data_IF_033706801662
#
_entry.id   IF_033706801662
#
_cell.length_a   1.000
_cell.length_b   1.000
_cell.length_c   1.000
_cell.angle_alpha   90.00
_cell.angle_beta   90.00
_cell.angle_gamma   90.00
#
_symmetry.space_group_name_H-M   'P 1'
#
loop_
_entity.id
_entity.type
_entity.pdbx_description
1 polymer ?
#
# COMPACT_ATOMS: atom_id res chain seq x y z
N UNK A 1 52.03 -27.75 33.18
CA UNK A 1 51.38 -26.44 32.55
C UNK A 1 50.38 -26.44 32.83
N UNK A 2 49.63 -26.25 34.10
CA UNK A 2 48.76 -25.13 34.06
C UNK A 2 47.26 -25.11 34.02
N UNK A 3 46.29 -26.29 34.91
CA UNK A 3 46.48 -25.16 36.18
C UNK A 3 45.48 -24.02 35.99
N UNK A 4 44.26 -23.99 34.91
CA UNK A 4 43.69 -22.91 35.42
C UNK A 4 41.73 -23.17 35.55
N UNK A 5 41.06 -23.19 36.91
CA UNK A 5 39.75 -22.66 37.08
C UNK A 5 38.85 -23.68 37.15
N UNK A 6 38.81 -24.20 38.74
CA UNK A 6 37.36 -24.63 39.45
C UNK A 6 36.94 -23.05 39.74
N UNK A 7 35.77 -22.85 39.02
CA UNK A 7 35.26 -21.68 39.87
C UNK A 7 33.63 -22.15 39.37
N UNK A 8 32.59 -22.47 40.21
CA UNK A 8 31.20 -22.16 40.71
C UNK A 8 30.41 -22.22 39.53
N UNK A 9 29.11 -22.82 39.55
CA UNK A 9 27.90 -22.57 38.42
C UNK A 9 27.31 -21.95 39.27
N UNK A 10 27.32 -21.30 40.90
CA UNK A 10 26.28 -20.39 41.21
C UNK A 10 25.96 -18.57 40.49
N UNK A 11 26.92 -18.43 39.86
CA UNK A 11 27.24 -17.09 39.36
C UNK A 11 26.29 -16.51 38.47
N UNK A 12 25.73 -18.07 37.20
CA UNK A 12 25.28 -17.47 36.22
C UNK A 12 23.88 -17.73 36.61
N UNK A 13 23.71 -18.74 38.01
CA UNK A 13 21.97 -18.54 37.84
C UNK A 13 21.72 -17.37 38.82
N UNK A 14 22.66 -16.31 39.31
CA UNK A 14 21.71 -15.37 40.05
C UNK A 14 21.66 -14.72 38.99
N UNK A 15 22.40 -13.83 38.09
CA UNK A 15 22.08 -12.84 36.90
C UNK A 15 20.91 -12.96 36.23
N UNK A 16 20.94 -14.38 35.38
CA UNK A 16 19.47 -14.94 34.80
C UNK A 16 18.58 -14.91 35.54
N UNK A 17 18.01 -14.98 36.94
CA UNK A 17 16.84 -14.82 38.10
C UNK A 17 17.00 -13.50 38.02
N UNK A 18 17.29 -12.13 38.34
CA UNK A 18 17.73 -10.78 38.98
C UNK A 18 16.91 -10.22 37.63
N UNK A 19 17.72 -10.56 36.25
CA UNK A 19 17.11 -9.87 35.69
C UNK A 19 15.89 -10.81 34.78
N UNK A 20 15.26 -11.61 35.06
CA UNK A 20 14.08 -12.29 34.85
C UNK A 20 12.97 -11.21 36.09
N UNK A 21 13.46 -11.29 37.39
CA UNK A 21 12.55 -10.65 38.79
C UNK A 21 12.20 -9.08 38.17
N UNK A 22 13.05 -8.56 37.55
CA UNK A 22 13.36 -6.89 37.20
C UNK A 22 12.61 -6.86 35.92
N UNK A 23 12.67 -7.89 34.44
CA UNK A 23 11.59 -7.54 33.72
C UNK A 23 10.05 -8.03 33.86
N UNK A 24 10.01 -9.03 35.30
CA UNK A 24 8.44 -8.95 35.53
C UNK A 24 8.14 -8.19 36.64
N UNK A 25 8.79 -7.56 37.21
CA UNK A 25 8.67 -6.38 38.42
C UNK A 25 8.51 -4.70 37.39
N UNK A 26 8.85 -4.95 36.42
CA UNK A 26 8.72 -3.89 35.39
C UNK A 26 6.93 -4.07 34.57
N UNK A 27 7.05 -5.34 34.43
CA UNK A 27 5.74 -5.74 33.64
C UNK A 27 4.82 -5.77 34.42
N UNK A 28 4.67 -6.00 35.71
CA UNK A 28 3.25 -5.91 36.64
C UNK A 28 3.24 -4.87 37.02
N UNK A 29 4.46 -3.70 37.34
CA UNK A 29 4.36 -2.19 37.24
C UNK A 29 3.84 -1.69 36.22
N UNK A 30 3.76 -1.60 35.06
CA UNK A 30 3.77 -1.40 33.56
C UNK A 30 2.29 -1.71 33.58
N UNK A 31 1.80 -2.76 34.00
CA UNK A 31 0.32 -3.82 34.02
C UNK A 31 -0.46 -2.72 34.99
N UNK A 32 0.15 -2.56 36.08
CA UNK A 32 -1.03 -1.76 37.04
C UNK A 32 -1.08 -0.80 36.93
N UNK A 33 -0.30 0.31 36.21
CA UNK A 33 -0.11 1.88 35.77
C UNK A 33 -1.12 1.80 34.82
N UNK A 34 -1.31 1.02 34.01
CA UNK A 34 -1.41 1.07 33.12
C UNK A 34 -3.16 0.94 33.05
N UNK A 35 -4.02 -0.37 33.98
CA UNK A 35 -4.72 -0.42 34.24
C UNK A 35 -5.56 0.48 35.21
N UNK A 36 -4.90 1.32 35.62
CA UNK A 36 -4.95 2.61 36.77
C UNK A 36 -5.03 3.62 35.77
N UNK A 37 -4.46 4.12 34.97
CA UNK A 37 -4.73 4.79 33.75
C UNK A 37 -6.01 4.51 32.82
N UNK A 38 -6.45 3.66 32.35
CA UNK A 38 -7.44 3.39 31.60
C UNK A 38 -8.73 3.63 32.62
N UNK A 39 -8.72 3.16 33.80
CA UNK A 39 -9.53 3.70 34.97
C UNK A 39 -10.37 4.80 34.85
N UNK A 40 -9.16 5.73 34.69
CA UNK A 40 -9.00 7.26 35.00
C UNK A 40 -10.14 7.49 34.27
N UNK A 41 -9.27 7.47 32.74
CA UNK A 41 -9.96 7.70 31.83
C UNK A 41 -11.52 7.43 31.21
N UNK A 42 -11.99 6.07 31.54
CA UNK A 42 -13.31 5.57 31.86
C UNK A 42 -14.36 6.37 32.33
N UNK A 43 -13.49 6.84 33.78
CA UNK A 43 -14.49 7.67 34.77
C UNK A 43 -14.31 8.97 34.18
N UNK A 44 -13.71 9.75 33.62
CA UNK A 44 -13.60 11.04 32.88
C UNK A 44 -14.65 10.72 31.66
N UNK A 45 -14.48 10.21 30.61
CA UNK A 45 -15.86 9.96 29.51
C UNK A 45 -17.29 9.90 30.65
N UNK A 46 -17.15 9.09 31.18
CA UNK A 46 -18.65 9.11 31.71
C UNK A 46 -19.21 10.11 32.81
N UNK A 47 -17.97 10.97 33.28
CA UNK A 47 -18.52 12.42 33.59
C UNK A 47 -18.64 12.92 32.58
N UNK A 48 -17.89 13.31 31.39
CA UNK A 48 -18.57 14.55 30.17
C UNK A 48 -18.91 13.34 29.30
N UNK A 49 -19.74 12.47 29.52
CA UNK A 49 -20.31 11.70 28.02
C UNK A 49 -21.33 12.67 26.97
N UNK A 50 -21.88 13.47 28.01
CA UNK A 50 -22.69 14.81 27.31
C UNK A 50 -21.88 15.04 25.54
N UNK A 51 -20.81 16.02 26.20
CA UNK A 51 -19.75 16.41 25.27
C UNK A 51 -19.49 15.07 24.10
N UNK A 52 -19.19 14.36 24.60
CA UNK A 52 -18.20 13.15 23.75
C UNK A 52 -20.07 13.04 22.59
N UNK A 53 -20.82 12.75 23.13
CA UNK A 53 -22.34 12.74 22.34
C UNK A 53 -22.78 13.87 21.66
N UNK A 54 -22.86 14.85 21.74
CA UNK A 54 -22.83 16.49 21.03
C UNK A 54 -22.34 16.74 20.33
N UNK A 55 -20.64 16.11 20.67
CA UNK A 55 -19.88 16.26 19.16
C UNK A 55 -19.69 15.00 17.92
N UNK A 56 -20.41 13.57 18.87
CA UNK A 56 -20.46 12.76 17.76
C UNK A 56 -21.58 12.55 16.91
N UNK A 57 -22.94 13.47 17.27
CA UNK A 57 -23.80 14.52 16.41
C UNK A 57 -23.76 15.62 15.72
N UNK A 58 -22.84 16.25 16.23
CA UNK A 58 -22.46 17.36 15.12
C UNK A 58 -21.62 16.57 14.05
N UNK A 59 -21.18 15.95 14.44
CA UNK A 59 -20.27 14.99 12.91
C UNK A 59 -21.33 14.83 12.03
N UNK A 60 -22.08 13.65 13.12
CA UNK A 60 -23.01 13.02 11.93
C UNK A 60 -24.09 13.96 10.98
N UNK A 61 -24.02 14.75 11.69
CA UNK A 61 -25.16 16.18 11.38
C UNK A 61 -24.25 16.54 10.48
N UNK A 62 -23.17 16.88 10.55
CA UNK A 62 -21.99 17.85 9.26
C UNK A 62 -21.95 16.22 8.26
N UNK A 63 -21.86 15.13 8.24
CA UNK A 63 -21.90 13.80 7.38
C UNK A 63 -23.47 14.16 6.42
N UNK A 64 -24.38 14.00 7.03
CA UNK A 64 -25.58 14.42 6.35
C UNK A 64 -25.93 15.59 5.58
N UNK A 65 -25.03 17.07 5.61
CA UNK A 65 -25.16 18.11 5.38
C UNK A 65 -24.32 17.91 3.96
N UNK A 66 -23.34 17.21 4.52
CA UNK A 66 -22.20 17.25 3.05
C UNK A 66 -22.65 16.41 2.09
N UNK A 67 -23.39 15.16 1.95
CA UNK A 67 -24.43 14.52 1.34
C UNK A 67 -25.26 15.35 0.74
N UNK A 68 -26.35 16.06 1.43
CA UNK A 68 -27.13 16.49 0.96
C UNK A 68 -26.53 17.75 0.19
N UNK A 69 -25.64 18.92 0.38
CA UNK A 69 -24.94 19.69 -0.68
C UNK A 69 -24.89 19.27 -2.25
N UNK A 70 -24.42 17.99 -2.05
CA UNK A 70 -23.93 17.12 -3.50
C UNK A 70 -25.60 17.07 -4.44
N UNK A 71 -26.58 17.09 -3.26
CA UNK A 71 -27.80 17.03 -4.21
C UNK A 71 -28.53 18.12 -4.62
N UNK A 72 -28.04 19.34 -3.47
CA UNK A 72 -28.25 20.24 -4.25
C UNK A 72 -27.27 21.64 -5.67
N UNK A 73 -26.07 20.64 -5.76
CA UNK A 73 -25.78 20.93 -6.77
C UNK A 73 -26.24 20.75 -8.60
N UNK A 74 -26.15 21.71 -9.11
CA UNK A 74 -26.24 21.56 -10.52
C UNK A 74 -25.74 20.82 -11.32
N UNK A 75 -26.17 20.14 -12.18
CA UNK A 75 -25.55 19.33 -13.24
C UNK A 75 -24.31 19.68 -13.63
N UNK A 76 -23.79 21.11 -14.00
CA UNK A 76 -23.00 21.48 -14.89
C UNK A 76 -21.64 21.37 -13.52
N UNK A 77 -21.93 21.60 -12.53
CA UNK A 77 -21.11 21.55 -10.92
C UNK A 77 -20.36 19.99 -10.83
N UNK A 78 -21.58 19.48 -10.85
CA UNK A 78 -21.53 17.89 -10.67
C UNK A 78 -20.53 17.67 -12.03
N UNK A 79 -20.44 17.82 -12.88
CA UNK A 79 -19.82 17.03 -14.09
C UNK A 79 -18.57 17.89 -14.06
N UNK A 80 -17.76 19.10 -14.18
CA UNK A 80 -16.44 19.58 -13.89
C UNK A 80 -16.05 18.95 -12.70
N UNK A 81 -16.82 18.25 -11.11
CA UNK A 81 -16.23 17.92 -10.19
C UNK A 81 -15.61 16.62 -10.24
N UNK A 82 -16.64 15.93 -10.90
CA UNK A 82 -16.52 14.51 -11.95
C UNK A 82 -15.13 14.39 -12.84
N UNK A 83 -14.98 15.80 -13.53
CA UNK A 83 -14.29 15.86 -14.19
C UNK A 83 -12.70 15.83 -14.05
N UNK A 84 -12.79 16.59 -12.59
CA UNK A 84 -11.20 16.96 -12.03
C UNK A 84 -11.27 15.70 -11.39
N UNK A 85 -12.23 14.87 -11.13
CA UNK A 85 -11.71 13.63 -9.86
C UNK A 85 -10.95 12.49 -10.71
N UNK A 86 -11.93 12.53 -11.98
CA UNK A 86 -11.24 11.30 -13.28
C UNK A 86 -9.68 12.25 -13.70
N UNK A 87 -9.58 13.08 -13.92
CA UNK A 87 -7.71 13.64 -14.63
C UNK A 87 -7.17 13.13 -13.15
N UNK A 88 -7.82 13.59 -11.87
CA UNK A 88 -6.67 13.02 -10.68
C UNK A 88 -6.26 12.10 -11.16
N UNK A 89 -7.22 10.85 -10.65
CA UNK A 89 -7.03 9.88 -11.05
C UNK A 89 -6.70 8.89 -12.02
N UNK A 90 -6.45 9.52 -13.28
CA UNK A 90 -5.95 9.39 -14.51
C UNK A 90 -4.54 9.54 -14.25
N UNK A 91 -4.48 11.09 -13.24
CA UNK A 91 -3.29 11.38 -13.62
C UNK A 91 -2.05 10.89 -12.85
N UNK A 92 -2.78 10.53 -11.38
CA UNK A 92 -2.31 9.19 -10.27
C UNK A 92 -1.80 8.27 -10.87
N UNK A 93 -2.47 7.48 -12.07
CA UNK A 93 -2.10 5.99 -12.75
C UNK A 93 -1.18 6.45 -13.73
N UNK A 94 -1.14 7.05 -14.20
CA UNK A 94 0.13 7.78 -15.21
C UNK A 94 0.99 8.37 -14.41
N UNK A 95 1.35 9.39 -13.34
CA UNK A 95 2.65 9.30 -12.67
C UNK A 95 2.65 8.70 -11.46
N UNK A 96 3.08 7.01 -11.71
CA UNK A 96 3.38 6.18 -10.87
C UNK A 96 5.15 6.34 -10.57
N UNK A 97 5.00 6.36 -9.24
CA UNK A 97 6.72 6.07 -8.56
C UNK A 97 7.69 7.29 -8.36
N UNK A 98 7.37 8.21 -7.99
CA UNK A 98 7.93 9.44 -7.01
C UNK A 98 7.42 9.84 -6.15
N UNK A 99 5.93 9.36 -5.47
CA UNK A 99 5.36 10.04 -4.75
C UNK A 99 5.13 9.47 -3.34
N UNK A 100 4.80 7.80 -3.18
CA UNK A 100 4.71 7.28 -2.09
C UNK A 100 5.07 7.79 -0.24
N UNK A 101 6.87 7.63 -0.66
CA UNK A 101 6.83 8.23 0.92
C UNK A 101 6.54 9.76 1.19
N UNK A 102 6.56 10.35 -0.08
CA UNK A 102 5.91 12.12 -0.11
C UNK A 102 4.86 12.38 0.11
N UNK A 103 3.83 11.29 -0.34
CA UNK A 103 2.32 11.18 0.00
C UNK A 103 2.07 10.62 1.39
N UNK A 104 2.58 9.41 1.92
CA UNK A 104 2.84 9.12 3.14
C UNK A 104 3.26 10.59 4.39
N UNK A 105 3.81 10.88 3.57
CA UNK A 105 4.62 12.56 4.92
C UNK A 105 3.83 13.37 4.86
N UNK A 106 2.63 13.69 3.38
CA UNK A 106 1.76 14.71 3.55
C UNK A 106 0.42 14.59 4.00
N UNK A 107 0.04 12.84 3.97
CA UNK A 107 -0.79 12.34 4.92
C UNK A 107 -0.87 12.71 6.31
N UNK A 108 0.35 11.91 6.89
CA UNK A 108 0.86 12.69 8.16
C UNK A 108 0.71 14.00 8.52
N UNK A 109 1.54 14.81 7.93
CA UNK A 109 1.68 16.08 8.25
C UNK A 109 0.11 16.56 8.19
N UNK A 110 -0.82 16.38 7.21
CA UNK A 110 -2.34 17.02 7.39
C UNK A 110 -2.78 16.54 8.33
N UNK A 111 -3.00 14.98 9.15
CA UNK A 111 -3.56 14.63 10.54
C UNK A 111 -3.00 15.30 11.71
N UNK A 112 -1.16 15.04 11.45
CA UNK A 112 -0.67 16.22 12.46
C UNK A 112 -0.96 17.63 12.91
N UNK A 113 -0.92 18.04 11.45
CA UNK A 113 -1.66 19.75 11.47
C UNK A 113 -3.00 20.03 12.17
N UNK A 114 -3.73 18.74 11.71
CA UNK A 114 -5.56 19.03 12.27
C UNK A 114 -5.21 18.94 13.69
N UNK A 115 -4.58 17.94 14.24
CA UNK A 115 -4.43 17.48 15.94
C UNK A 115 -4.00 18.55 16.25
N UNK A 116 -2.63 19.13 16.51
CA UNK A 116 -2.21 20.60 16.74
C UNK A 116 -3.10 21.71 16.81
N UNK A 117 -3.79 22.26 15.45
CA UNK A 117 -5.11 22.38 15.89
C UNK A 117 -5.95 22.43 16.56
N UNK A 118 -6.56 21.52 16.71
CA UNK A 118 -6.94 21.31 17.90
C UNK A 118 -6.42 21.15 19.22
N UNK A 119 -5.59 20.99 19.58
CA UNK A 119 -4.57 21.13 20.80
C UNK A 119 -4.95 22.27 21.47
N UNK A 120 -4.27 23.51 20.24
CA UNK A 120 -3.82 25.08 20.46
C UNK A 120 -5.29 25.20 20.65
N UNK A 121 -6.11 25.16 20.27
CA UNK A 121 -7.64 25.25 20.26
C UNK A 121 -7.86 25.17 21.57
N UNK A 122 -7.89 23.94 21.86
CA UNK A 122 -8.20 23.64 23.19
C UNK A 122 -7.84 24.29 24.73
N UNK A 123 -6.64 25.00 24.59
CA UNK A 123 -6.05 25.62 25.36
C UNK A 123 -6.88 27.00 25.59
N UNK A 124 -7.33 27.55 24.98
CA UNK A 124 -8.05 28.83 25.00
C UNK A 124 -9.72 28.75 24.93
N UNK A 125 -10.44 29.71 25.39
CA UNK A 125 -11.94 29.76 25.83
C UNK A 125 -12.84 30.01 24.53
N UNK A 126 -12.00 30.88 23.34
CA UNK A 126 -12.23 31.05 21.97
C UNK A 126 -12.30 30.08 21.45
N UNK A 127 -11.57 29.48 21.60
CA UNK A 127 -11.21 27.93 20.76
C UNK A 127 -12.45 26.63 20.73
N UNK A 128 -13.27 27.02 21.94
CA UNK A 128 -14.23 26.14 21.79
C UNK A 128 -15.59 26.36 20.60
N UNK A 129 -16.16 27.31 20.37
CA UNK A 129 -17.03 27.12 19.02
C UNK A 129 -16.40 27.20 17.44
N UNK A 130 -14.86 27.41 17.85
CA UNK A 130 -14.03 26.75 16.46
C UNK A 130 -13.94 25.69 16.35
N UNK A 131 -13.64 24.58 17.46
CA UNK A 131 -13.58 23.28 17.64
C UNK A 131 -14.69 22.59 16.98
N UNK A 132 -15.89 23.12 17.49
CA UNK A 132 -17.08 22.61 16.92
C UNK A 132 -17.56 22.50 15.00
N UNK A 133 -16.92 23.99 15.21
CA UNK A 133 -17.01 24.34 13.50
C UNK A 133 -15.91 23.63 12.65
N UNK A 134 -15.15 23.15 13.05
CA UNK A 134 -14.48 22.59 12.69
C UNK A 134 -14.55 20.74 12.70
N UNK A 135 -14.85 20.33 13.68
CA UNK A 135 -15.67 18.84 13.30
C UNK A 135 -16.39 18.86 12.76
N UNK A 136 -17.28 19.64 12.50
CA UNK A 136 -18.38 19.85 12.02
C UNK A 136 -18.49 19.51 10.34
N UNK A 137 -17.35 20.90 9.95
CA UNK A 137 -16.75 20.66 8.36
C UNK A 137 -16.12 19.31 7.93
N UNK A 138 -15.69 18.92 8.71
CA UNK A 138 -14.69 17.29 8.90
C UNK A 138 -15.92 16.29 8.16
N UNK A 139 -17.30 16.42 9.11
CA UNK A 139 -18.09 15.55 8.84
C UNK A 139 -18.87 15.67 7.70
N UNK A 140 -19.12 17.27 7.34
CA UNK A 140 -19.63 17.41 5.69
C UNK A 140 -18.55 17.52 4.89
N UNK A 141 -17.11 17.45 4.59
CA UNK A 141 -15.96 16.63 3.68
C UNK A 141 -16.58 15.31 3.57
N UNK A 142 -16.63 14.70 4.53
CA UNK A 142 -16.69 13.35 4.22
C UNK A 142 -17.76 12.64 3.87
N UNK A 143 -18.77 13.71 4.16
CA UNK A 143 -20.07 13.26 3.45
C UNK A 143 -20.13 13.69 2.09
N UNK A 144 -19.84 15.22 1.94
CA UNK A 144 -19.84 15.35 0.31
C UNK A 144 -18.98 14.35 -0.42
N UNK A 145 -17.74 13.81 0.14
CA UNK A 145 -17.20 13.05 -0.76
C UNK A 145 -18.04 11.01 -1.00
N UNK A 146 -18.57 10.75 0.14
CA UNK A 146 -19.58 9.51 -0.17
C UNK A 146 -20.40 9.96 -0.81
N UNK A 147 -21.35 10.92 -0.95
CA UNK A 147 -22.52 11.67 -1.58
C UNK A 147 -22.23 11.85 -2.85
N UNK A 148 -20.73 12.45 -3.35
CA UNK A 148 -20.18 12.67 -4.39
C UNK A 148 -20.51 11.50 -5.39
N UNK A 149 -19.55 10.38 -4.86
CA UNK A 149 -19.25 9.43 -5.61
C UNK A 149 -20.70 8.60 -6.01
N UNK A 150 -21.50 7.94 -4.73
CA UNK A 150 -22.88 7.76 -4.88
C UNK A 150 -23.40 8.63 -6.11
N UNK A 151 -23.24 9.53 -5.80
CA UNK A 151 -24.87 10.36 -7.34
C UNK A 151 -23.60 10.20 -8.34
N UNK A 152 -22.64 10.09 -8.68
CA UNK A 152 -22.43 9.72 -9.98
C UNK A 152 -22.37 8.51 -10.53
N UNK A 153 -21.66 7.57 -9.63
CA UNK A 153 -21.66 5.96 -9.77
C UNK A 153 -22.68 4.97 -9.14
N UNK A 154 -23.61 5.70 -8.73
CA UNK A 154 -24.51 4.99 -8.15
C UNK A 154 -23.79 4.01 -7.27
N UNK A 155 -24.06 2.19 -7.41
CA UNK A 155 -23.89 1.27 -6.40
C UNK A 155 -22.23 1.11 -6.42
N UNK A 156 -21.57 1.32 -7.48
CA UNK A 156 -20.10 1.60 -7.96
C UNK A 156 -19.07 2.79 -7.27
N UNK A 157 -20.15 3.71 -6.83
CA UNK A 157 -19.79 5.08 -6.02
C UNK A 157 -19.71 4.29 -4.55
N UNK A 158 -20.10 3.37 -4.32
CA UNK A 158 -20.78 2.95 -2.64
C UNK A 158 -19.23 2.26 -2.21
N UNK A 159 -19.54 1.07 -2.93
CA UNK A 159 -18.60 0.26 -2.97
C UNK A 159 -16.67 1.22 -3.17
N UNK A 160 -16.34 1.98 -3.94
CA UNK A 160 -15.24 2.92 -4.27
C UNK A 160 -15.01 3.80 -2.68
N UNK A 161 -16.03 4.32 -2.48
CA UNK A 161 -16.38 4.54 -1.29
C UNK A 161 -15.88 4.30 -0.15
N UNK A 162 -16.23 2.86 0.22
CA UNK A 162 -16.28 1.80 1.27
C UNK A 162 -14.69 0.87 1.09
N UNK A 163 -14.05 0.92 -0.09
CA UNK A 163 -12.67 0.75 -0.23
C UNK A 163 -11.78 1.37 -0.11
N UNK A 164 -12.21 3.08 -0.91
CA UNK A 164 -11.42 3.80 -0.37
C UNK A 164 -10.87 5.01 0.72
N UNK A 165 -12.32 5.49 0.87
CA UNK A 165 -12.42 6.72 2.45
C UNK A 165 -12.80 5.88 3.94
N UNK A 166 -13.53 4.22 3.82
CA UNK A 166 -13.85 4.15 4.60
C UNK A 166 -12.80 3.50 5.96
N UNK A 167 -11.49 2.70 5.13
CA UNK A 167 -10.72 1.93 5.80
C UNK A 167 -9.86 3.22 6.76
N UNK A 168 -9.15 3.86 6.13
CA UNK A 168 -8.62 5.54 6.74
C UNK A 168 -9.39 5.75 7.97
N UNK A 169 -10.66 5.91 7.94
CA UNK A 169 -11.57 7.48 8.99
C UNK A 169 -12.02 6.18 9.38
N UNK A 170 -12.36 5.02 9.77
CA UNK A 170 -12.18 3.62 10.48
C UNK A 170 -11.32 4.35 12.23
N UNK A 171 -10.44 4.96 11.65
CA UNK A 171 -9.28 5.09 13.09
C UNK A 171 -9.24 6.98 13.23
N UNK A 172 -9.19 7.68 11.87
CA UNK A 172 -9.63 8.78 12.05
C UNK A 172 -10.23 9.38 12.49
N UNK A 173 -11.54 9.08 12.73
CA UNK A 173 -12.33 9.89 13.16
C UNK A 173 -12.97 9.51 14.23
N UNK A 174 -12.78 8.24 15.06
CA UNK A 174 -13.20 8.34 16.86
C UNK A 174 -11.65 9.29 17.41
N UNK A 175 -10.32 9.29 16.87
CA UNK A 175 -9.59 9.99 17.12
C UNK A 175 -9.64 11.46 17.41
N UNK A 176 -9.99 11.95 15.99
CA UNK A 176 -10.92 13.56 15.82
C UNK A 176 -11.77 13.74 16.76
N UNK A 177 -12.88 13.15 16.71
CA UNK A 177 -14.14 13.01 17.82
C UNK A 177 -13.46 13.17 19.41
N UNK A 178 -12.54 12.04 19.75
CA UNK A 178 -12.15 12.35 21.59
C UNK A 178 -11.44 13.36 21.31
N UNK A 179 -10.09 13.64 20.33
CA UNK A 179 -9.88 15.00 20.82
C UNK A 179 -10.10 16.31 20.73
N UNK A 180 -11.21 16.04 20.00
CA UNK A 180 -12.01 17.71 20.20
C UNK A 180 -12.84 17.26 20.98
N UNK A 181 -13.73 16.46 21.77
CA UNK A 181 -13.86 16.34 22.99
C UNK A 181 -13.16 16.73 24.36
N UNK A 182 -11.83 16.30 24.46
CA UNK A 182 -11.21 16.47 25.40
C UNK A 182 -10.67 18.30 25.60
N UNK A 183 -10.54 18.25 23.61
CA UNK A 183 -10.13 19.97 24.11
C UNK A 183 -11.30 20.97 24.09
N UNK A 184 -12.88 20.68 24.05
CA UNK A 184 -13.75 21.08 24.59
C UNK A 184 -13.76 20.95 26.03
N UNK A 185 -13.30 19.99 26.84
CA UNK A 185 -13.47 19.57 28.13
C UNK A 185 -12.50 20.17 28.77
N UNK A 186 -11.25 20.80 28.39
CA UNK A 186 -10.48 21.41 28.95
C UNK A 186 -10.74 22.98 28.84
N UNK A 187 -11.08 23.21 27.41
CA UNK A 187 -11.55 24.60 26.89
C UNK A 187 -12.39 25.08 28.52
N UNK A 188 -13.75 24.36 28.61
CA UNK A 188 -14.63 24.28 29.67
C UNK A 188 -13.84 24.67 31.21
N UNK A 189 -13.24 23.42 31.58
CA UNK A 189 -12.18 24.03 32.62
C UNK A 189 -11.79 25.05 32.69
N UNK A 190 -10.62 25.46 31.70
CA UNK A 190 -10.36 27.06 31.86
C UNK A 190 -11.13 27.76 32.19
N UNK A 191 -12.53 27.72 31.23
CA UNK A 191 -13.27 29.11 31.45
C UNK A 191 -14.04 28.76 32.83
N UNK A 192 -14.27 27.65 33.40
CA UNK A 192 -14.52 27.58 35.02
C UNK A 192 -13.83 28.71 36.01
N UNK A 193 -12.58 28.25 35.62
CA UNK A 193 -11.46 28.48 37.11
C UNK A 193 -11.34 30.28 36.10
N UNK A 194 -11.26 30.49 35.24
CA UNK A 194 -11.27 32.22 35.16
C UNK A 194 -12.48 32.73 35.65
N UNK A 195 -14.02 32.21 35.48
CA UNK A 195 -14.97 32.78 35.55
C UNK A 195 -15.47 32.98 36.94
N UNK A 196 -14.90 31.67 37.39
CA UNK A 196 -15.49 31.36 38.93
C UNK A 196 -14.30 31.21 39.76
N UNK A 197 -14.65 31.92 40.85
CA UNK A 197 -13.07 32.00 41.64
C UNK A 197 -13.10 30.87 42.95
N UNK A 198 -13.70 30.38 42.59
CA UNK A 198 -13.80 29.45 44.18
C UNK A 198 -13.12 27.58 43.35
N UNK A 199 -12.46 27.14 42.52
CA UNK A 199 -12.25 25.79 42.49
C UNK A 199 -10.56 25.96 42.57
N UNK A 200 -10.02 25.21 43.40
CA UNK A 200 -8.93 25.20 43.82
C UNK A 200 -7.70 23.85 43.14
N UNK A 201 -8.24 23.81 41.90
CA UNK A 201 -7.75 22.95 41.56
C UNK A 201 -6.35 23.18 41.06
N UNK A 202 -5.12 22.70 40.68
CA UNK A 202 -3.96 22.59 39.98
C UNK A 202 -4.46 22.95 38.35
N UNK A 203 -4.30 24.12 38.05
CA UNK A 203 -4.35 23.90 36.43
C UNK A 203 -3.34 22.88 35.27
N UNK A 204 -1.82 22.95 36.21
CA UNK A 204 -0.93 22.32 35.83
C UNK A 204 -1.01 20.69 35.19
N UNK A 205 -2.11 20.71 36.71
CA UNK A 205 -2.23 18.83 36.38
C UNK A 205 -3.22 18.62 35.50
N UNK A 206 -4.15 19.40 35.23
CA UNK A 206 -5.52 19.25 33.90
C UNK A 206 -4.80 19.48 32.69
N UNK A 207 -3.64 20.64 32.57
CA UNK A 207 -3.05 20.66 31.50
C UNK A 207 -1.90 19.54 31.27
N UNK A 208 -1.17 18.73 31.61
CA UNK A 208 -0.29 17.99 31.98
C UNK A 208 -1.27 16.53 31.34
N UNK A 209 -2.39 15.91 31.94
CA UNK A 209 -2.98 15.01 31.34
C UNK A 209 -3.58 15.04 30.27
N UNK A 210 -4.21 16.08 29.63
CA UNK A 210 -4.91 16.75 28.72
C UNK A 210 -3.46 16.51 27.48
N UNK A 211 -2.37 17.06 27.71
CA UNK A 211 -1.47 17.33 26.71
C UNK A 211 -1.06 15.57 26.41
N UNK A 212 -0.81 14.76 27.43
CA UNK A 212 -0.53 13.53 27.47
C UNK A 212 -2.00 12.70 26.93
N UNK A 213 -2.97 12.89 27.32
CA UNK A 213 -4.10 12.29 26.38
C UNK A 213 -3.72 12.23 24.85
N UNK A 214 -3.70 14.07 24.31
CA UNK A 214 -3.22 14.17 23.54
C UNK A 214 -2.25 13.83 22.37
N UNK A 215 -1.32 13.20 23.15
CA UNK A 215 -0.18 12.63 22.72
C UNK A 215 -0.17 11.30 22.63
N UNK A 216 -0.54 10.35 23.22
CA UNK A 216 -1.53 9.19 23.11
C UNK A 216 -2.06 9.08 21.82
N UNK A 217 -3.46 10.09 21.75
CA UNK A 217 -4.10 9.80 20.19
C UNK A 217 -3.59 10.17 19.13
N UNK A 218 -2.52 11.37 19.12
CA UNK A 218 -1.21 11.16 17.94
C UNK A 218 -0.50 9.77 17.99
N UNK A 219 0.45 9.24 18.66
CA UNK A 219 0.89 7.81 18.51
C UNK A 219 0.09 6.77 18.20
N UNK A 220 -1.48 6.96 18.51
CA UNK A 220 -2.74 6.07 17.63
C UNK A 220 -2.81 6.39 16.43
N UNK A 221 -2.77 7.84 15.85
CA UNK A 221 -2.67 8.20 14.25
C UNK A 221 -1.53 7.16 13.48
N UNK A 222 0.06 7.62 14.61
CA UNK A 222 0.99 7.76 13.19
C UNK A 222 0.94 6.04 13.41
N UNK A 223 0.53 5.37 13.99
CA UNK A 223 0.43 3.76 13.76
C UNK A 223 -0.21 3.40 12.85
N UNK A 224 -1.89 3.84 12.82
CA UNK A 224 -2.84 3.75 12.01
C UNK A 224 -2.09 4.34 11.02
N UNK A 225 -1.52 5.11 10.56
CA UNK A 225 -0.75 5.57 8.87
C UNK A 225 -0.31 4.60 8.72
N UNK A 226 1.21 4.24 9.51
CA UNK A 226 2.19 3.37 9.14
C UNK A 226 0.96 2.12 8.66
N UNK A 227 0.43 1.41 9.15
CA UNK A 227 -0.36 0.27 9.37
C UNK A 227 -1.09 0.19 7.60
N UNK A 228 -1.43 1.36 7.51
CA UNK A 228 -2.18 1.52 6.11
C UNK A 228 -0.92 1.86 5.26
N UNK A 229 0.33 2.28 5.71
CA UNK A 229 1.18 2.30 4.53
C UNK A 229 1.55 1.06 4.24
N UNK A 230 1.61 -0.05 4.75
CA UNK A 230 1.93 -1.48 5.07
C UNK A 230 1.49 -2.64 4.37
N UNK A 231 0.37 -2.13 4.68
CA UNK A 231 -1.13 -3.01 3.87
C UNK A 231 -1.65 -2.57 2.56
N UNK A 232 -1.04 -2.18 1.71
CA UNK A 232 -1.52 -1.26 0.40
C UNK A 232 -0.78 -1.84 -0.75
N UNK A 233 0.06 -2.69 -0.76
CA UNK A 233 0.95 -3.00 -1.89
C UNK A 233 0.38 -3.84 -2.84
N UNK A 234 -0.13 -4.21 -3.88
CA UNK A 234 -0.14 -4.84 -4.84
C UNK A 234 0.82 -5.21 -5.65
N UNK A 235 1.25 -6.28 -5.57
CA UNK A 235 2.24 -7.02 -5.79
C UNK A 235 3.33 -6.51 -7.30
N UNK A 236 1.94 -6.39 -8.27
CA UNK A 236 2.14 -5.34 -9.65
C UNK A 236 2.47 -4.38 -9.38
N UNK A 237 2.29 -3.33 -8.49
CA UNK A 237 3.03 -2.00 -8.70
C UNK A 237 4.43 -2.15 -8.06
N UNK A 238 4.28 -2.64 -7.07
CA UNK A 238 6.08 -2.65 -7.10
C UNK A 238 6.78 -3.43 -7.91
N UNK A 239 6.24 -4.25 -8.97
CA UNK A 239 7.26 -4.78 -10.18
C UNK A 239 7.04 -3.88 -11.04
N UNK A 240 6.30 -2.44 -11.38
CA UNK A 240 6.29 -1.49 -12.42
C UNK A 240 7.77 -0.76 -11.69
N UNK A 241 7.15 -0.52 -9.99
CA UNK A 241 8.63 0.78 -9.70
C UNK A 241 9.76 0.22 -9.92
N UNK A 242 10.19 -1.66 -10.23
CA UNK A 242 11.48 -1.83 -10.27
C UNK A 242 11.81 -1.93 -11.79
N UNK A 243 10.53 -1.78 -12.64
CA UNK A 243 11.06 -1.40 -13.99
C UNK A 243 11.26 -0.03 -14.40
N UNK A 244 10.75 0.42 -14.08
CA UNK A 244 11.01 2.00 -13.85
C UNK A 244 11.73 2.34 -13.71
N UNK A 245 12.56 1.84 -12.42
CA UNK A 245 14.36 2.33 -11.88
C UNK A 245 14.99 1.73 -12.52
N UNK A 246 14.56 0.42 -13.52
CA UNK A 246 15.81 -0.51 -14.46
C UNK A 246 15.67 1.12 -15.87
N UNK A 247 14.84 1.48 -15.86
CA UNK A 247 14.29 2.23 -17.37
C UNK A 247 15.25 3.39 -16.69
N UNK A 248 15.13 3.96 -15.85
CA UNK A 248 15.59 5.84 -15.13
C UNK A 248 17.45 5.35 -15.39
N UNK A 249 17.90 4.19 -14.69
CA UNK A 249 18.66 3.65 -14.56
C UNK A 249 19.85 3.88 -15.93
N UNK A 250 19.38 3.23 -17.13
CA UNK A 250 19.51 3.58 -18.27
C UNK A 250 19.11 4.72 -19.16
N UNK A 251 18.85 5.66 -18.53
CA UNK A 251 18.01 7.53 -19.29
C UNK A 251 16.67 7.57 -19.80
N UNK A 252 15.76 6.32 -19.66
CA UNK A 252 14.80 5.97 -20.13
C UNK A 252 13.64 6.41 -19.45
N UNK A 253 12.92 7.00 -19.77
CA UNK A 253 11.34 7.18 -19.28
C UNK A 253 10.48 6.27 -19.23
N UNK A 254 10.05 5.48 -18.46
CA UNK A 254 8.44 4.78 -18.63
C UNK A 254 7.14 5.71 -18.91
N UNK A 255 7.36 5.60 -20.12
CA UNK A 255 5.79 6.66 -20.24
C UNK A 255 4.29 6.06 -20.04
N UNK A 256 3.11 7.15 -20.32
CA UNK A 256 2.21 6.13 -20.41
C UNK A 256 2.09 5.19 -20.65
N UNK A 257 2.42 5.03 -21.96
CA UNK A 257 2.03 4.20 -23.17
C UNK A 257 3.54 2.90 -23.30
N UNK A 258 4.28 2.97 -23.01
CA UNK A 258 4.91 1.94 -22.07
C UNK A 258 4.54 1.14 -21.06
N UNK A 259 4.29 1.96 -19.70
CA UNK A 259 3.42 1.63 -18.70
C UNK A 259 2.19 0.82 -18.94
N UNK A 260 1.36 0.98 -19.97
CA UNK A 260 0.66 0.08 -20.61
C UNK A 260 0.74 -1.16 -21.58
N UNK A 261 2.12 -0.98 -21.84
CA UNK A 261 2.74 -2.43 -22.54
C UNK A 261 3.30 -2.89 -21.26
N UNK A 262 3.79 -2.83 -20.20
CA UNK A 262 4.05 -3.57 -19.02
C UNK A 262 3.49 -4.21 -18.11
N UNK A 263 2.04 -3.80 -17.85
CA UNK A 263 1.30 -3.93 -17.49
C UNK A 263 0.16 -4.87 -17.89
N UNK A 264 0.18 -5.01 -19.26
CA UNK A 264 -0.66 -6.21 -20.19
C UNK A 264 0.83 -7.11 -19.93
N UNK A 265 1.61 -7.43 -19.84
CA UNK A 265 2.63 -8.58 -19.58
C UNK A 265 3.00 -9.09 -18.38
N UNK A 266 2.64 -8.08 -17.43
CA UNK A 266 2.31 -8.70 -16.21
C UNK A 266 1.12 -9.36 -15.77
N UNK A 267 0.06 -9.28 -16.49
CA UNK A 267 -1.20 -9.29 -16.67
C UNK A 267 -1.42 -10.79 -16.78
N UNK A 268 -0.57 -11.30 -17.76
CA UNK A 268 -0.13 -12.33 -18.82
C UNK A 268 0.95 -13.25 -18.75
N UNK A 269 1.64 -12.78 -17.75
CA UNK A 269 2.65 -13.56 -17.30
C UNK A 269 2.93 -15.05 -17.61
N UNK A 270 2.02 -15.63 -17.75
CA UNK A 270 1.85 -17.00 -17.77
C UNK A 270 1.32 -17.18 -19.67
N UNK A 271 1.57 -16.06 -20.18
CA UNK A 271 1.04 -16.19 -21.63
C UNK A 271 2.53 -15.52 -22.25
N UNK A 272 2.85 -16.80 -23.20
CA UNK A 272 3.90 -16.37 -24.35
C UNK A 272 3.59 -15.40 -25.44
N UNK A 273 2.72 -13.94 -25.28
CA UNK A 273 2.61 -13.32 -26.24
C UNK A 273 3.47 -12.64 -27.40
N UNK A 274 2.42 -12.57 -28.38
CA UNK A 274 3.46 -12.02 -30.02
C UNK A 274 3.63 -10.82 -29.54
N UNK A 275 4.37 -9.81 -30.29
CA UNK A 275 3.75 -8.54 -30.13
C UNK A 275 2.40 -7.68 -30.70
N UNK A 276 1.82 -8.86 -32.04
CA UNK A 276 1.05 -8.17 -32.27
C UNK A 276 -0.70 -8.25 -30.90
N UNK A 277 -0.29 -9.68 -30.88
CA UNK A 277 -1.10 -10.31 -29.05
C UNK A 277 -0.69 -8.88 -27.56
N UNK A 278 0.58 -8.43 -27.44
CA UNK A 278 0.46 -7.33 -26.78
C UNK A 278 -0.38 -6.47 -26.67
N UNK A 279 -0.73 -5.73 -28.27
CA UNK A 279 -0.83 -4.64 -28.70
C UNK A 279 -2.47 -4.88 -28.56
N UNK A 280 -3.06 -6.09 -29.35
CA UNK A 280 -4.29 -6.36 -29.01
C UNK A 280 -4.78 -5.98 -28.07
N UNK A 281 -4.26 -6.56 -26.58
CA UNK A 281 -4.39 -6.53 -25.33
C UNK A 281 -3.65 -4.85 -24.79
N UNK A 282 -3.14 -3.79 -25.30
CA UNK A 282 -2.79 -2.65 -24.69
C UNK A 282 -3.59 -2.10 -25.40
N UNK A 283 -4.44 -2.19 -26.63
CA UNK A 283 -5.34 -1.26 -27.28
C UNK A 283 -6.73 -1.49 -26.53
N UNK A 284 -7.00 -2.54 -25.92
CA UNK A 284 -8.09 -2.10 -24.93
C UNK A 284 -8.08 -1.08 -23.66
N UNK A 285 -6.61 -1.04 -23.38
CA UNK A 285 -6.79 0.11 -22.09
C UNK A 285 -6.02 1.43 -22.70
N UNK A 286 -5.26 1.43 -23.95
CA UNK A 286 -4.44 2.63 -24.29
C UNK A 286 -5.11 2.53 -25.94
N UNK A 287 -6.60 3.25 -26.18
CA UNK A 287 -6.96 2.89 -27.35
C UNK A 287 -5.93 4.16 -28.37
N UNK A 288 -5.19 5.23 -28.26
CA UNK A 288 -4.70 5.87 -28.71
C UNK A 288 -3.05 5.33 -28.99
N UNK A 289 -3.17 3.99 -28.32
CA UNK A 289 -1.19 3.30 -28.79
C UNK A 289 -1.31 3.04 -30.08
N UNK A 290 -0.19 3.31 -31.25
CA UNK A 290 0.33 2.68 -32.05
C UNK A 290 0.79 1.56 -32.31
N UNK A 291 0.36 0.32 -33.15
CA UNK A 291 1.47 -0.99 -32.85
C UNK A 291 3.21 -0.83 -32.79
N UNK A 292 3.33 0.09 -34.12
CA UNK A 292 4.79 0.45 -33.56
C UNK A 292 5.52 1.23 -32.54
N UNK A 293 4.75 1.68 -31.47
CA UNK A 293 4.97 1.91 -30.12
C UNK A 293 4.92 0.56 -29.38
N UNK A 294 3.93 -0.39 -29.48
CA UNK A 294 4.04 -1.30 -28.41
C UNK A 294 5.56 -2.46 -28.86
N UNK A 295 5.73 -2.31 -30.01
CA UNK A 295 7.12 -3.16 -31.11
C UNK A 295 8.25 -2.23 -29.82
N UNK A 296 8.42 -0.62 -30.60
CA UNK A 296 9.48 -0.10 -29.56
C UNK A 296 9.87 -0.39 -28.26
N UNK A 297 8.87 -0.49 -27.86
CA UNK A 297 8.74 -1.17 -25.63
C UNK A 297 9.01 -2.25 -26.04
N UNK A 298 8.44 -3.36 -26.67
CA UNK A 298 9.26 -4.53 -26.14
C UNK A 298 10.51 -4.26 -27.15
N UNK A 299 11.05 -4.07 -27.51
CA UNK A 299 12.69 -4.30 -27.97
C UNK A 299 13.10 -3.28 -27.47
N UNK A 300 13.03 -1.90 -26.44
CA UNK A 300 13.35 -1.30 -25.56
C UNK A 300 13.73 -2.60 -24.49
N UNK A 301 12.45 -2.97 -24.06
CA UNK A 301 12.22 -3.60 -22.40
C UNK A 301 13.26 -4.86 -22.77
N UNK A 302 13.36 -5.34 -23.96
CA UNK A 302 14.61 -6.49 -24.39
C UNK A 302 15.86 -6.65 -23.82
N UNK A 303 16.01 -4.74 -24.53
CA UNK A 303 17.95 -4.66 -24.39
C UNK A 303 17.62 -4.46 -23.02
N UNK A 304 16.83 -4.22 -22.62
CA UNK A 304 16.94 -3.61 -20.32
C UNK A 304 16.97 -5.30 -19.71
N UNK A 305 16.90 -6.13 -20.32
CA UNK A 305 16.88 -7.50 -19.76
C UNK A 305 15.50 -7.61 -18.64
N UNK A 306 14.19 -7.05 -18.81
CA UNK A 306 13.02 -7.03 -18.23
C UNK A 306 12.45 -7.63 -18.75
N UNK A 307 12.30 -7.94 -20.50
CA UNK A 307 11.62 -9.41 -21.09
C UNK A 307 12.54 -9.85 -21.92
N UNK A 308 12.19 -10.85 -21.94
CA UNK A 308 12.65 -11.96 -22.89
C UNK A 308 12.18 -12.50 -24.08
N UNK A 309 12.93 -12.20 -25.28
CA UNK A 309 12.44 -11.97 -26.45
C UNK A 309 12.92 -13.55 -26.94
N UNK A 310 11.80 -14.33 -27.37
CA UNK A 310 11.91 -15.41 -28.09
C UNK A 310 11.51 -16.27 -29.10
N UNK A 311 12.10 -16.50 -30.09
CA UNK A 311 11.51 -16.95 -31.45
C UNK A 311 11.78 -18.75 -31.27
N UNK A 312 10.46 -19.63 -31.51
CA UNK A 312 10.01 -20.77 -31.72
C UNK A 312 10.20 -21.41 -33.10
N UNK A 313 11.33 -20.62 -33.79
CA UNK A 313 11.40 -20.75 -35.56
C UNK A 313 9.55 -20.77 -36.16
N UNK A 314 8.81 -20.39 -35.57
CA UNK A 314 7.65 -20.37 -36.51
C UNK A 314 7.67 -18.78 -37.30
N UNK A 315 9.18 -17.72 -37.07
CA UNK A 315 8.74 -16.89 -37.56
C UNK A 315 7.87 -15.67 -36.97
N UNK A 316 7.69 -16.15 -35.69
CA UNK A 316 6.77 -15.38 -34.92
C UNK A 316 7.40 -15.04 -33.53
N UNK A 317 7.96 -13.88 -32.88
CA UNK A 317 8.85 -13.25 -31.51
C UNK A 317 7.13 -13.21 -30.77
N UNK A 318 7.99 -13.65 -29.54
CA UNK A 318 6.68 -13.74 -28.31
C UNK A 318 7.64 -13.15 -27.31
N UNK A 319 7.39 -12.78 -26.23
CA UNK A 319 7.84 -12.10 -25.27
C UNK A 319 7.52 -12.54 -23.56
N UNK A 320 8.58 -12.59 -23.05
CA UNK A 320 8.41 -13.30 -21.45
C UNK A 320 8.76 -11.99 -20.41
N UNK A 321 8.46 -12.51 -19.31
CA UNK A 321 9.10 -11.42 -18.37
C UNK A 321 10.32 -12.25 -17.35
N UNK A 322 11.31 -11.37 -17.33
CA UNK A 322 12.48 -12.04 -16.66
C UNK A 322 12.76 -12.12 -15.22
N UNK A 323 12.20 -13.48 -14.85
CA UNK A 323 12.58 -14.08 -13.10
C UNK A 323 13.18 -13.06 -12.14
N UNK A 324 13.09 -13.02 -11.53
CA UNK A 324 13.38 -12.19 -10.33
C UNK A 324 15.04 -12.93 -9.63
N UNK A 325 15.68 -12.43 -10.07
CA UNK A 325 16.96 -12.68 -9.00
C UNK A 325 17.85 -13.97 -10.19
N UNK A 326 17.11 -14.09 -11.34
CA UNK A 326 17.09 -14.72 -12.29
C UNK A 326 19.01 -14.73 -13.11
N UNK A 327 20.12 -15.01 -12.69
CA UNK A 327 21.66 -14.83 -13.26
C UNK A 327 21.37 -15.12 -14.73
N UNK A 328 20.89 -15.92 -15.32
CA UNK A 328 20.55 -16.30 -16.74
C UNK A 328 19.11 -17.01 -17.27
N UNK A 329 19.00 -16.37 -18.70
CA UNK A 329 17.74 -16.85 -19.34
C UNK A 329 16.93 -18.31 -18.89
N UNK A 330 15.57 -18.26 -18.42
CA UNK A 330 14.75 -19.96 -18.66
C UNK A 330 15.00 -20.11 -19.90
N UNK A 331 15.60 -21.63 -19.54
CA UNK A 331 15.82 -22.38 -21.04
C UNK A 331 13.77 -22.80 -21.26
N UNK A 332 13.69 -23.42 -22.26
CA UNK A 332 13.00 -23.60 -23.32
C UNK A 332 12.76 -25.49 -23.73
N UNK A 333 11.57 -25.95 -23.80
CA UNK A 333 11.51 -26.89 -24.55
C UNK A 333 9.98 -26.89 -25.88
N UNK A 334 10.25 -27.04 -27.10
CA UNK A 334 9.55 -26.41 -28.02
C UNK A 334 8.84 -28.02 -28.82
N UNK A 335 7.74 -28.10 -28.73
CA UNK A 335 7.33 -29.03 -29.53
C UNK A 335 6.94 -29.02 -30.98
N UNK A 336 7.94 -29.71 -31.93
CA UNK A 336 7.88 -29.19 -33.38
C UNK A 336 6.54 -29.59 -33.81
N UNK A 337 5.12 -30.44 -32.99
CA UNK A 337 4.63 -31.05 -33.67
C UNK A 337 2.86 -30.03 -33.27
N UNK A 338 3.07 -29.63 -32.47
CA UNK A 338 1.73 -29.04 -31.69
C UNK A 338 2.02 -27.36 -31.63
N UNK A 339 3.42 -27.04 -31.67
CA UNK A 339 4.31 -25.84 -30.78
C UNK A 339 4.01 -25.31 -29.50
N UNK A 340 3.53 -26.65 -29.02
CA UNK A 340 3.36 -25.89 -27.42
C UNK A 340 4.97 -25.72 -27.01
N UNK A 341 5.06 -24.73 -25.73
CA UNK A 341 6.36 -24.27 -25.16
C UNK A 341 6.12 -25.16 -23.72
N UNK A 342 7.33 -25.42 -22.93
CA UNK A 342 7.29 -25.71 -21.89
C UNK A 342 8.65 -24.91 -21.20
N UNK A 343 8.55 -24.00 -19.96
CA UNK A 343 9.58 -23.65 -19.21
C UNK A 343 10.47 -25.31 -18.60
N UNK A 344 11.85 -24.56 -18.38
CA UNK A 344 12.95 -25.28 -17.73
C UNK A 344 13.41 -24.41 -16.46
N UNK A 345 12.95 -24.54 -15.32
CA UNK A 345 13.26 -23.69 -14.40
C UNK A 345 14.73 -23.69 -13.88
N UNK A 346 15.23 -24.75 -14.20
CA UNK A 346 16.74 -25.17 -13.50
C UNK A 346 17.76 -24.48 -14.87
N UNK A 347 19.05 -23.85 -14.38
CA UNK A 347 19.91 -23.24 -15.09
C UNK A 347 20.81 -24.62 -15.18
N UNK A 348 21.04 -25.56 -16.32
CA UNK A 348 21.65 -26.60 -15.86
C UNK A 348 23.13 -26.94 -16.94
N UNK A 349 23.73 -25.41 -17.22
CA UNK A 349 24.86 -24.72 -17.88
C UNK A 349 25.89 -24.36 -17.03
N UNK A 350 25.60 -23.89 -16.39
CA UNK A 350 26.85 -23.58 -15.62
C UNK A 350 28.01 -24.20 -15.32
N UNK A 351 28.14 -25.75 -15.45
CA UNK A 351 29.60 -26.34 -15.71
C UNK A 351 29.62 -26.15 -17.34
N UNK A 352 28.90 -25.79 -18.49
CA UNK A 352 29.62 -25.54 -19.94
C UNK A 352 30.20 -24.29 -19.53
N UNK A 353 29.66 -23.30 -18.87
CA UNK A 353 30.25 -21.91 -19.02
C UNK A 353 31.23 -21.86 -18.04
N UNK A 354 31.93 -22.96 -17.12
CA UNK A 354 33.27 -22.73 -16.68
C UNK A 354 34.36 -23.44 -17.93
N UNK A 355 33.67 -24.24 -18.49
CA UNK A 355 35.18 -25.18 -19.67
C UNK A 355 34.79 -23.72 -20.64
N UNK A 356 34.05 -23.26 -21.21
CA UNK A 356 34.09 -22.31 -22.39
C UNK A 356 34.88 -21.03 -21.49
N UNK A 357 34.86 -20.39 -20.47
CA UNK A 357 35.23 -19.24 -20.07
C UNK A 357 36.89 -19.85 -19.97
N UNK A 358 36.77 -20.95 -18.90
CA UNK A 358 38.59 -22.04 -19.16
C UNK A 358 39.41 -22.20 -20.16
N UNK A 359 38.58 -22.64 -21.37
CA UNK A 359 39.55 -23.16 -22.23
C UNK A 359 39.50 -22.12 -23.30
N UNK A 360 38.30 -21.26 -23.45
CA UNK A 360 38.72 -20.25 -24.75
C UNK A 360 38.83 -18.60 -24.20
N UNK A 361 38.77 -18.64 -23.02
CA UNK A 361 39.30 -17.03 -22.18
C UNK A 361 38.64 -16.45 -22.35
N UNK A 362 36.84 -16.59 -22.64
CA UNK A 362 35.72 -15.60 -23.64
C UNK A 362 34.63 -15.62 -22.01
N UNK A 363 34.12 -14.96 -21.75
CA UNK A 363 33.40 -14.30 -20.50
C UNK A 363 32.08 -14.49 -20.85
N UNK A 364 31.12 -15.30 -19.96
CA UNK A 364 29.71 -15.48 -20.83
C UNK A 364 29.01 -14.24 -19.62
N UNK A 365 28.01 -13.96 -20.63
CA UNK A 365 27.34 -12.69 -19.87
C UNK A 365 25.62 -12.97 -20.10
N UNK A 366 25.40 -14.36 -20.69
CA UNK A 366 24.18 -14.50 -20.59
C UNK A 366 24.25 -15.96 -21.66
N UNK A 367 23.07 -17.01 -21.60
CA UNK A 367 23.52 -17.98 -22.68
C UNK A 367 21.35 -18.29 -22.89
N UNK A 368 21.28 -18.69 -23.79
CA UNK A 368 20.13 -19.74 -24.28
C UNK A 368 20.01 -20.69 -24.45
N UNK A 369 19.54 -21.84 -24.22
CA UNK A 369 18.98 -23.09 -24.48
C UNK A 369 17.62 -23.60 -25.14
N UNK A 370 17.37 -24.25 -26.23
CA UNK A 370 16.22 -24.67 -26.46
C UNK A 370 16.14 -25.89 -26.88
N UNK A 371 15.21 -26.90 -26.53
CA UNK A 371 15.09 -28.12 -26.90
C UNK A 371 14.41 -28.34 -27.88
N UNK A 372 14.35 -28.90 -29.09
CA UNK A 372 13.08 -28.99 -29.85
C UNK A 372 12.81 -30.88 -29.76
N UNK A 373 11.85 -31.12 -29.71
CA UNK A 373 11.06 -32.58 -29.29
C UNK A 373 9.71 -32.57 -29.70
N UNK A 374 9.12 -33.86 -29.22
CA UNK A 374 8.01 -34.29 -29.16
C UNK A 374 7.09 -34.43 -27.69
N UNK A 375 6.33 -33.26 -27.71
CA UNK A 375 5.23 -32.99 -26.23
C UNK A 375 4.87 -34.53 -26.01
N UNK A 376 4.44 -34.80 -24.34
CA UNK A 376 4.34 -36.12 -23.89
C UNK A 376 2.68 -35.78 -24.82
N UNK A 377 1.82 -35.14 -24.74
CA UNK A 377 0.39 -34.98 -24.91
C UNK A 377 0.40 -35.68 -26.96
N UNK A 378 1.59 -35.19 -27.84
CA UNK A 378 1.84 -35.37 -29.04
C UNK A 378 2.64 -37.24 -29.08
N UNK A 379 3.15 -37.34 -28.33
CA UNK A 379 3.57 -38.96 -27.96
C UNK A 379 2.62 -40.03 -27.49
N UNK A 380 1.88 -39.60 -26.52
CA UNK A 380 0.49 -40.58 -26.41
C UNK A 380 -0.11 -40.07 -27.81
N UNK A 381 -0.70 -39.49 -28.18
CA UNK A 381 -1.78 -39.73 -29.64
C UNK A 381 -0.62 -40.21 -30.72
N UNK A 382 0.08 -40.13 -30.69
CA UNK A 382 1.10 -40.69 -31.63
C UNK A 382 1.04 -42.66 -31.78
N UNK A 383 0.69 -42.97 -30.11
CA UNK A 383 0.43 -44.24 -29.23
C UNK A 383 -0.35 -44.31 -29.83
N UNK A 384 -1.55 -43.70 -29.31
CA UNK A 384 -2.59 -44.16 -29.54
C UNK A 384 -3.71 -44.40 -31.27
N UNK A 385 -2.73 -43.70 -31.98
CA UNK A 385 -2.78 -43.58 -33.45
C UNK A 385 -2.26 -44.86 -34.07
N UNK A 386 -1.57 -45.49 -33.43
CA UNK A 386 -0.64 -46.51 -33.89
C UNK A 386 -1.27 -47.91 -33.25
N UNK A 387 -2.09 -47.99 -32.30
CA UNK A 387 -2.66 -49.38 -31.81
C UNK A 387 -3.78 -48.86 -32.49
N UNK A 388 -4.66 -48.10 -32.72
CA UNK A 388 -6.45 -48.24 -34.10
C UNK A 388 -5.78 -48.79 -35.05
N UNK A 389 -4.36 -48.49 -35.89
CA UNK A 389 -3.43 -48.83 -36.78
C UNK A 389 -3.92 -50.31 -37.21
N UNK A 390 -3.53 -50.97 -35.86
CA UNK A 390 -2.99 -51.95 -35.88
C UNK A 390 -4.14 -53.50 -35.39
N UNK A 391 -5.50 -52.91 -35.42
CA UNK A 391 -6.92 -53.32 -34.97
C UNK A 391 -7.49 -53.25 -36.16
N UNK A 392 -7.26 -52.52 -37.10
CA UNK A 392 -8.22 -52.91 -38.79
C UNK A 392 -7.00 -53.75 -39.60
#
# INVERSE_FOLDING_TARGET
>A
MEEFNRKSPKVVYFFHHSHRLVIDRGEEKGGKEMQQGMRLVKSDVQTHMNIFVFIFVLFIMGMIFGAVIVNSMNFVQKQDLFFYLKQFFEQQTLIGGSGKATLWKDSVFYHLKYMVLLFLLGISIIGMPIITVLLFIKGLVIGFSVGFLVNQMGWYGLLISSVSIAPQNVVIIPVYLIAGSLALIFSLTLGKQLFIRRVHQPILKAFVRYSALFGVLLAILMVASSWYYEGGTNDMEHRIDRIKKQLHSQSYKLTPQREATVRVLLENEEDHLSAEDVYLLVKEKAPEIGLATVYRTLELLSELKVVDKINFGDGVSRYDLRKEGAEHFHHHLVCIECGSVEEIEEDLLGDVEKIVEGQWGFEVKDHRLTFHGICRTCQKQAVATSLKANEE
#
